data_IF_049546396116
#
_entry.id   IF_049546396116
#
_cell.length_a   1.000
_cell.length_b   1.000
_cell.length_c   1.000
_cell.angle_alpha   90.00
_cell.angle_beta   90.00
_cell.angle_gamma   90.00
#
_symmetry.space_group_name_H-M   'P 1'
#
loop_
_entity.id
_entity.type
_entity.pdbx_description
1 polymer ?
#
# COMPACT_ATOMS: atom_id res chain seq x y z
N UNK A 1 30.49 38.41 7.31
CA UNK A 1 31.19 37.73 7.26
C UNK A 1 30.87 36.09 7.53
N UNK A 2 30.10 35.54 6.84
CA UNK A 2 29.49 34.71 7.16
C UNK A 2 30.57 33.48 6.79
N UNK A 3 30.62 32.69 8.44
CA UNK A 3 31.09 31.77 8.67
C UNK A 3 30.67 30.39 7.72
N UNK A 4 31.31 30.25 6.70
CA UNK A 4 31.58 28.71 6.05
C UNK A 4 31.99 28.16 7.02
N UNK A 5 30.96 27.21 8.06
CA UNK A 5 31.37 25.72 9.04
C UNK A 5 31.54 24.93 7.78
N UNK A 6 32.78 25.18 7.95
CA UNK A 6 33.84 23.83 7.16
C UNK A 6 33.37 22.61 7.68
N UNK A 7 32.53 21.80 7.60
CA UNK A 7 32.06 20.58 7.95
C UNK A 7 33.89 19.68 7.91
N UNK A 8 34.43 18.75 9.11
CA UNK A 8 35.09 18.43 8.92
C UNK A 8 34.92 17.01 7.68
N UNK A 9 35.55 16.31 7.13
CA UNK A 9 35.61 14.78 6.68
C UNK A 9 34.76 14.15 7.59
N UNK A 10 34.46 13.85 8.73
CA UNK A 10 33.92 12.93 9.94
C UNK A 10 33.22 13.43 9.77
N UNK A 11 32.43 14.82 10.30
CA UNK A 11 31.33 15.65 10.22
C UNK A 11 30.50 15.16 9.34
N UNK A 12 30.93 15.50 8.01
CA UNK A 12 30.20 14.93 6.42
C UNK A 12 29.76 13.27 6.09
N UNK A 13 30.70 13.06 7.03
CA UNK A 13 30.12 11.13 6.79
C UNK A 13 29.25 11.26 7.61
N UNK A 14 28.96 11.83 9.10
CA UNK A 14 28.40 11.08 9.61
C UNK A 14 26.67 11.90 9.36
N UNK A 15 26.79 13.53 9.05
CA UNK A 15 25.52 13.55 8.20
C UNK A 15 24.86 12.71 7.06
N UNK A 16 26.12 12.33 6.24
CA UNK A 16 25.86 11.32 5.12
C UNK A 16 24.73 10.32 5.43
N UNK A 17 25.66 10.33 6.74
CA UNK A 17 24.75 8.57 7.39
C UNK A 17 23.61 9.05 8.00
N UNK A 18 23.63 9.99 8.67
CA UNK A 18 22.18 10.87 8.69
C UNK A 18 21.27 10.70 8.11
N UNK A 19 21.81 11.40 7.17
CA UNK A 19 20.60 11.96 5.90
C UNK A 19 20.57 10.55 5.48
N UNK A 20 21.18 9.26 4.95
CA UNK A 20 20.59 8.13 4.60
C UNK A 20 19.79 7.56 5.61
N UNK A 21 19.79 7.42 6.59
CA UNK A 21 19.19 6.96 8.02
C UNK A 21 17.82 7.53 7.86
N UNK A 22 17.60 8.82 7.59
CA UNK A 22 16.66 9.91 7.57
C UNK A 22 15.91 9.19 6.25
N UNK A 23 16.44 9.12 5.19
CA UNK A 23 16.07 8.84 3.92
C UNK A 23 15.41 7.47 3.72
N UNK A 24 15.65 6.37 4.91
CA UNK A 24 15.29 5.20 5.02
C UNK A 24 14.38 4.93 5.89
N UNK A 25 13.65 5.99 6.70
CA UNK A 25 12.58 5.93 7.29
C UNK A 25 10.85 6.18 6.62
N UNK A 26 10.28 4.43 7.23
CA UNK A 26 9.31 4.46 7.09
C UNK A 26 8.06 5.91 6.61
N UNK A 27 7.45 6.14 5.57
CA UNK A 27 6.75 7.02 5.31
C UNK A 27 5.17 6.21 5.44
N UNK A 28 4.12 6.48 6.56
CA UNK A 28 2.88 6.50 6.12
C UNK A 28 2.45 6.40 4.34
N UNK A 29 1.29 5.30 3.92
CA UNK A 29 0.44 5.49 2.99
C UNK A 29 -0.17 7.06 3.33
N UNK A 30 -0.64 7.53 1.77
CA UNK A 30 -1.20 8.96 1.87
C UNK A 30 -2.92 8.26 2.18
N UNK A 31 -3.43 9.05 2.77
CA UNK A 31 -4.92 8.55 3.31
C UNK A 31 -6.01 8.44 2.13
N UNK A 32 -5.62 8.27 1.14
CA UNK A 32 -6.66 8.16 -0.04
C UNK A 32 -6.09 7.05 -0.59
N UNK A 33 -5.04 6.18 -0.54
CA UNK A 33 -5.02 5.05 -1.17
C UNK A 33 -5.33 3.85 -0.94
N UNK A 34 -5.72 3.29 0.53
CA UNK A 34 -6.24 2.28 1.09
C UNK A 34 -8.06 2.47 0.00
N UNK A 35 -8.07 3.48 0.23
CA UNK A 35 -9.87 3.50 -0.13
C UNK A 35 -9.69 3.58 -1.37
N UNK A 36 -8.99 3.97 -2.09
CA UNK A 36 -9.15 3.99 -3.75
C UNK A 36 -8.71 3.09 -3.94
N UNK A 37 -7.41 1.88 -3.55
CA UNK A 37 -7.34 0.68 -4.37
C UNK A 37 -8.80 -0.43 -3.84
N UNK A 38 -9.16 -0.23 -2.71
CA UNK A 38 -10.28 -0.43 -2.24
C UNK A 38 -11.08 -0.96 -3.21
N UNK A 39 -11.72 0.40 -3.67
CA UNK A 39 -12.29 0.79 -5.03
C UNK A 39 -12.17 0.26 -6.23
N UNK A 40 -11.51 0.51 -6.30
CA UNK A 40 -10.87 -0.05 -7.62
C UNK A 40 -10.72 -1.71 -7.47
N UNK A 41 -10.18 -2.29 -7.04
CA UNK A 41 -10.78 -3.67 -6.58
C UNK A 41 -11.95 -4.30 -6.60
N UNK A 42 -12.72 -3.51 -5.96
CA UNK A 42 -14.25 -3.74 -5.99
C UNK A 42 -14.55 -3.80 -7.26
N UNK A 43 -14.75 -2.70 -8.01
CA UNK A 43 -15.38 -2.34 -9.53
C UNK A 43 -14.47 -3.40 -10.28
N UNK A 44 -13.35 -3.71 -10.43
CA UNK A 44 -12.51 -4.67 -10.76
C UNK A 44 -13.37 -6.13 -10.72
N UNK A 45 -13.39 -6.38 -9.52
CA UNK A 45 -14.92 -7.79 -9.15
C UNK A 45 -16.23 -7.77 -9.81
N UNK A 46 -16.56 -6.63 -9.59
CA UNK A 46 -17.59 -6.66 -10.52
C UNK A 46 -17.71 -6.47 -11.79
N UNK A 47 -16.98 -5.85 -12.52
CA UNK A 47 -16.59 -5.63 -14.17
C UNK A 47 -16.09 -7.44 -14.42
N UNK A 48 -15.48 -8.24 -13.91
CA UNK A 48 -15.36 -9.28 -14.10
C UNK A 48 -16.37 -10.38 -13.56
N UNK A 49 -17.06 -9.97 -13.30
CA UNK A 49 -18.02 -10.57 -12.61
C UNK A 49 -19.28 -10.74 -14.03
N UNK A 50 -19.48 -9.05 -13.94
CA UNK A 50 -20.38 -8.97 -15.37
C UNK A 50 -19.69 -9.39 -16.19
N UNK A 51 -18.50 -9.34 -16.85
CA UNK A 51 -18.04 -9.68 -17.83
C UNK A 51 -18.07 -11.74 -18.32
N UNK A 52 -18.14 -12.41 -17.36
CA UNK A 52 -18.00 -13.70 -17.42
C UNK A 52 -19.65 -14.39 -17.04
N UNK A 53 -20.36 -13.09 -16.58
CA UNK A 53 -21.63 -13.92 -16.64
C UNK A 53 -23.08 -13.67 -17.85
N UNK A 54 -21.98 -12.59 -18.87
CA UNK A 54 -22.53 -12.00 -20.07
C UNK A 54 -21.36 -13.21 -21.30
N UNK A 55 -20.46 -13.67 -21.05
CA UNK A 55 -19.77 -14.17 -21.75
C UNK A 55 -18.54 -13.40 -22.62
N UNK A 56 -18.21 -12.04 -22.21
CA UNK A 56 -17.76 -11.10 -22.85
C UNK A 56 -16.33 -11.02 -22.12
N UNK A 57 -15.54 -11.98 -23.20
CA UNK A 57 -14.30 -11.74 -23.01
C UNK A 57 -13.03 -11.27 -23.31
N UNK A 58 -13.52 -9.73 -23.82
CA UNK A 58 -12.62 -8.74 -24.59
C UNK A 58 -12.76 -8.09 -23.36
N UNK A 59 -14.22 -7.65 -22.40
CA UNK A 59 -14.24 -6.69 -21.21
C UNK A 59 -13.23 -7.39 -20.17
N UNK A 60 -13.31 -8.97 -20.03
CA UNK A 60 -12.14 -9.20 -18.72
C UNK A 60 -10.69 -8.65 -19.09
N UNK A 61 -10.49 -8.79 -20.39
CA UNK A 61 -8.90 -8.41 -21.07
C UNK A 61 -8.79 -6.90 -20.65
N UNK A 62 -9.79 -6.28 -21.06
CA UNK A 62 -9.74 -5.08 -20.72
C UNK A 62 -9.89 -4.02 -19.09
N UNK A 63 -11.00 -4.78 -18.69
CA UNK A 63 -10.86 -4.94 -17.17
C UNK A 63 -9.23 -5.04 -16.49
N UNK A 64 -8.56 -5.98 -16.71
CA UNK A 64 -7.54 -6.41 -16.02
C UNK A 64 -6.24 -5.37 -16.54
N UNK A 65 -6.27 -5.42 -18.07
CA UNK A 65 -4.88 -3.66 -18.38
C UNK A 65 -5.49 -2.46 -17.83
N UNK A 66 -6.56 -2.47 -17.71
CA UNK A 66 -6.71 -0.89 -16.85
C UNK A 66 -6.66 -1.01 -15.11
N UNK A 67 -7.02 -2.52 -14.55
CA UNK A 67 -6.86 -2.30 -13.41
C UNK A 67 -4.99 -2.40 -13.33
N UNK A 68 -4.59 -2.51 -13.94
CA UNK A 68 -3.20 -3.15 -13.65
C UNK A 68 -2.45 -2.36 -14.03
N UNK A 69 -2.76 -0.85 -15.28
CA UNK A 69 -2.64 0.60 -15.34
C UNK A 69 -2.41 1.31 -14.23
N UNK A 70 -3.79 1.48 -13.77
CA UNK A 70 -4.22 1.97 -12.36
C UNK A 70 -3.60 2.07 -11.31
N UNK A 71 -3.42 0.76 -11.25
CA UNK A 71 -2.38 0.28 -9.86
C UNK A 71 -0.97 0.63 -9.89
N UNK A 72 -0.48 0.74 -11.34
CA UNK A 72 1.09 1.24 -11.05
C UNK A 72 0.83 2.16 -11.42
N UNK A 73 -0.06 3.31 -11.61
CA UNK A 73 -0.22 4.30 -11.44
C UNK A 73 -0.63 4.88 -10.24
N UNK A 74 -1.03 4.55 -9.67
CA UNK A 74 -1.54 4.84 -8.27
C UNK A 74 -0.14 4.56 -7.11
N UNK A 75 0.42 3.51 -7.70
CA UNK A 75 1.56 3.04 -6.71
C UNK A 75 2.51 3.87 -6.96
N UNK A 76 2.73 4.28 -8.58
CA UNK A 76 3.65 5.65 -8.68
C UNK A 76 3.67 6.91 -8.06
N UNK A 77 2.54 7.34 -8.21
CA UNK A 77 2.32 8.50 -7.14
C UNK A 77 2.04 8.20 -5.51
N UNK A 78 1.72 7.43 -5.13
CA UNK A 78 1.90 7.05 -3.96
C UNK A 78 3.75 7.16 -3.66
N UNK A 79 4.27 6.21 -3.98
CA UNK A 79 6.02 6.36 -4.45
C UNK A 79 6.21 8.01 -4.33
N UNK A 80 5.90 8.66 -5.30
CA UNK A 80 6.20 10.27 -5.80
C UNK A 80 5.57 11.13 -4.82
N UNK A 81 5.05 10.86 -4.07
CA UNK A 81 4.06 11.67 -2.97
C UNK A 81 4.73 11.28 -1.01
N UNK A 82 5.52 10.39 -1.52
CA UNK A 82 6.16 9.82 -0.09
C UNK A 82 8.00 10.31 -0.70
N UNK A 83 8.37 10.80 -1.28
CA UNK A 83 9.52 11.45 -1.51
C UNK A 83 10.65 10.36 -2.29
N UNK A 84 11.28 10.36 -2.87
CA UNK A 84 12.49 10.34 -3.84
C UNK A 84 12.44 8.57 -3.20
N UNK A 85 11.54 7.73 -4.07
CA UNK A 85 11.93 6.07 -4.76
C UNK A 85 13.04 5.61 -3.22
N UNK A 86 11.77 5.34 -2.21
CA UNK A 86 12.00 4.42 -1.47
C UNK A 86 12.02 3.17 -1.66
N UNK A 87 13.32 2.43 -1.25
CA UNK A 87 13.57 0.87 -1.39
C UNK A 87 12.08 -0.09 -0.56
N UNK A 88 11.28 -0.86 -0.67
CA UNK A 88 10.43 -1.41 0.06
C UNK A 88 11.45 -1.88 1.45
N UNK A 89 11.47 -1.38 2.48
CA UNK A 89 12.17 -1.98 3.31
C UNK A 89 11.60 -3.19 3.67
N UNK A 90 12.74 -4.57 3.62
CA UNK A 90 12.54 -5.62 3.83
C UNK A 90 12.05 -5.89 4.84
N UNK A 91 11.84 -5.19 6.28
CA UNK A 91 11.14 -4.71 7.43
C UNK A 91 9.82 -4.87 7.19
N UNK A 92 9.25 -4.34 6.17
CA UNK A 92 7.28 -4.31 5.52
C UNK A 92 7.50 -5.71 4.88
N UNK A 93 8.11 -6.39 4.03
CA UNK A 93 7.93 -7.29 2.71
C UNK A 93 7.22 -8.38 3.09
N UNK A 94 7.64 -9.04 4.01
CA UNK A 94 6.81 -9.90 5.07
C UNK A 94 5.40 -10.23 5.47
N UNK A 95 5.64 -8.76 6.50
CA UNK A 95 3.90 -7.91 6.06
C UNK A 95 2.97 -8.04 5.13
N UNK A 96 3.85 -7.44 4.27
CA UNK A 96 2.73 -6.56 2.75
C UNK A 96 2.97 -8.34 2.14
N UNK A 97 3.69 -8.94 2.00
CA UNK A 97 3.12 -10.11 1.34
C UNK A 97 2.26 -11.58 2.22
N UNK A 98 2.30 -11.18 3.47
CA UNK A 98 1.33 -11.70 4.42
C UNK A 98 -0.31 -11.17 4.24
N UNK A 99 -0.53 -9.46 4.05
CA UNK A 99 -1.27 -8.69 3.90
C UNK A 99 -2.09 -9.28 2.64
N UNK A 100 -0.84 -8.85 1.46
CA UNK A 100 -1.76 -9.52 0.20
C UNK A 100 -2.13 -10.84 0.36
N UNK A 101 -1.54 -11.72 0.62
CA UNK A 101 -1.80 -13.34 0.97
C UNK A 101 -3.55 -13.15 1.65
N UNK A 102 -3.19 -12.28 2.63
CA UNK A 102 -4.77 -12.38 3.39
C UNK A 102 -6.13 -11.90 2.60
N UNK A 103 -5.49 -10.66 1.99
CA UNK A 103 -6.69 -9.65 0.58
C UNK A 103 -7.21 -11.50 0.01
N UNK A 104 -6.43 -12.06 -0.59
CA UNK A 104 -6.63 -12.83 -1.54
C UNK A 104 -7.00 -14.13 -0.63
N UNK A 105 -6.74 -14.33 0.02
CA UNK A 105 -7.82 -15.47 1.00
C UNK A 105 -8.98 -15.02 1.59
N UNK A 106 -9.29 -13.68 1.54
CA UNK A 106 -10.71 -13.27 2.25
C UNK A 106 -11.55 -12.88 0.99
N UNK A 107 -10.84 -12.84 -0.11
CA UNK A 107 -11.99 -12.61 -1.03
C UNK A 107 -12.59 -13.54 -1.92
N UNK A 108 -11.53 -14.61 -1.80
CA UNK A 108 -11.45 -16.08 -2.47
C UNK A 108 -12.76 -16.66 -1.26
N UNK A 109 -12.61 -16.35 -0.24
CA UNK A 109 -13.14 -17.46 1.03
C UNK A 109 -14.58 -16.42 0.62
N UNK A 110 -15.11 -15.42 0.74
CA UNK A 110 -16.40 -14.66 0.29
C UNK A 110 -16.94 -15.45 -0.84
N UNK A 111 -15.74 -15.09 -2.12
CA UNK A 111 -16.48 -15.64 -3.07
C UNK A 111 -17.26 -16.91 -3.02
N UNK A 112 -16.22 -18.11 -2.48
CA UNK A 112 -16.35 -19.41 -2.30
C UNK A 112 -17.59 -19.51 -1.50
N UNK A 113 -17.88 -18.79 -0.51
CA UNK A 113 -19.24 -18.84 0.05
C UNK A 113 -20.28 -18.61 -1.00
N UNK A 114 -20.41 -17.78 -1.13
CA UNK A 114 -21.39 -17.30 -2.02
C UNK A 114 -21.97 -17.87 -3.59
N UNK A 115 -20.10 -18.97 -3.78
CA UNK A 115 -21.12 -19.85 -4.59
C UNK A 115 -21.54 -21.09 -4.36
N UNK A 116 -21.16 -21.25 -3.26
CA UNK A 116 -21.77 -22.70 -2.74
C UNK A 116 -23.11 -22.62 -2.36
N UNK A 117 -23.44 -21.15 -1.95
CA UNK A 117 -24.99 -21.16 -1.58
C UNK A 117 -25.43 -20.53 -2.95
N UNK A 118 -25.36 -21.10 -4.34
CA UNK A 118 -25.75 -20.94 -5.50
C UNK A 118 -25.63 -19.69 -6.14
N UNK A 119 -25.05 -18.87 -5.27
CA UNK A 119 -24.83 -17.27 -5.93
C UNK A 119 -24.35 -17.14 -7.49
N UNK A 120 -25.16 -15.91 -8.60
CA UNK A 120 -24.84 -15.97 -9.33
C UNK A 120 -22.89 -15.36 -9.56
N UNK A 121 -22.67 -15.90 -11.20
CA UNK A 121 -20.91 -15.23 -10.76
C UNK A 121 -20.88 -13.98 -10.74
N UNK A 122 -21.32 -13.39 -11.25
CA UNK A 122 -21.16 -12.00 -10.79
C UNK A 122 -21.59 -11.68 -9.60
N UNK A 123 -22.37 -12.08 -8.62
CA UNK A 123 -22.49 -12.14 -7.18
C UNK A 123 -20.96 -12.27 -6.38
N UNK A 124 -20.99 -13.62 -6.76
CA UNK A 124 -19.38 -14.57 -6.37
C UNK A 124 -17.95 -13.38 -6.57
N UNK A 125 -17.64 -12.74 -7.66
CA UNK A 125 -17.03 -12.07 -8.32
C UNK A 125 -16.85 -10.70 -7.72
N UNK A 126 -18.15 -10.14 -7.65
CA UNK A 126 -18.33 -8.74 -6.86
C UNK A 126 -18.20 -8.59 -5.52
N UNK A 127 -18.89 -9.78 -4.72
CA UNK A 127 -18.20 -9.93 -3.01
C UNK A 127 -16.99 -9.91 -2.94
N UNK A 128 -16.50 -10.97 -3.47
CA UNK A 128 -15.53 -11.31 -3.46
C UNK A 128 -14.58 -9.89 -3.43
N UNK A 129 -14.56 -9.36 -4.61
CA UNK A 129 -13.97 -8.19 -4.75
C UNK A 129 -13.64 -7.16 -4.29
N UNK A 130 -15.32 -6.98 -3.51
CA UNK A 130 -15.70 -5.85 -2.61
C UNK A 130 -14.80 -5.95 -1.05
N UNK A 131 -14.87 -7.72 -0.27
CA UNK A 131 -14.09 -7.68 0.63
C UNK A 131 -12.82 -7.83 0.60
N UNK A 132 -11.98 -8.23 -1.14
CA UNK A 132 -10.66 -8.06 -1.01
C UNK A 132 -10.59 -6.36 -0.96
N UNK A 133 -11.13 -5.80 -1.50
CA UNK A 133 -11.02 -4.18 -1.38
C UNK A 133 -10.58 -3.73 -0.19
N UNK A 134 -11.93 -4.02 0.72
CA UNK A 134 -12.27 -3.48 2.26
C UNK A 134 -10.59 -4.25 3.10
N UNK A 135 -10.60 -5.53 2.68
CA UNK A 135 -9.02 -6.16 3.75
C UNK A 135 -8.21 -5.53 3.46
N UNK A 136 -7.81 -5.00 1.90
CA UNK A 136 -6.47 -4.04 1.88
C UNK A 136 -6.80 -3.02 2.24
N UNK A 137 -7.97 -2.55 2.22
CA UNK A 137 -7.96 -0.68 2.71
C UNK A 137 -7.85 -0.99 4.53
N UNK A 138 -8.19 -1.80 5.22
CA UNK A 138 -8.03 -2.68 6.54
C UNK A 138 -6.34 -2.58 6.59
N UNK A 139 -6.00 -3.44 6.10
CA UNK A 139 -4.53 -3.55 6.04
C UNK A 139 -3.67 -1.95 5.91
N UNK A 140 -3.67 -0.77 5.01
CA UNK A 140 -3.21 -0.19 4.96
C UNK A 140 -3.14 0.79 6.06
N UNK A 141 -4.52 0.41 6.90
CA UNK A 141 -4.68 1.69 7.86
C UNK A 141 -3.77 0.92 8.95
N UNK A 142 -3.65 -0.01 9.05
CA UNK A 142 -3.04 -1.17 10.64
C UNK A 142 -1.52 -0.55 9.82
N UNK A 143 -0.81 -0.90 8.91
CA UNK A 143 0.27 -0.40 8.35
C UNK A 143 0.59 0.94 8.67
N UNK A 144 -0.03 1.92 8.38
CA UNK A 144 0.19 3.60 8.62
C UNK A 144 0.05 3.75 10.02
N UNK A 145 -0.75 2.90 11.13
CA UNK A 145 -0.80 2.95 12.47
C UNK A 145 0.64 2.13 13.29
N UNK A 146 1.25 0.94 12.63
CA UNK A 146 2.51 0.75 12.88
C UNK A 146 3.85 2.17 12.44
N UNK A 147 3.64 2.56 11.35
CA UNK A 147 4.55 3.19 11.05
C UNK A 147 4.73 4.40 11.79
N UNK A 148 3.32 4.76 12.16
CA UNK A 148 3.35 6.16 13.21
C UNK A 148 3.69 5.94 14.49
N UNK A 149 3.02 4.45 14.82
CA UNK A 149 3.90 4.18 16.36
C UNK A 149 5.63 3.72 16.69
N UNK A 150 5.96 3.41 15.77
CA UNK A 150 7.34 3.07 15.45
C UNK A 150 8.29 4.28 15.23
N UNK A 151 7.48 5.83 14.26
CA UNK A 151 7.95 6.99 14.12
C UNK A 151 8.16 7.73 15.39
N UNK A 152 6.76 7.64 16.00
CA UNK A 152 6.57 7.83 17.56
C UNK A 152 7.43 7.38 18.81
N UNK A 153 7.85 6.08 18.63
CA UNK A 153 8.98 5.65 19.66
C UNK A 153 10.20 6.03 19.80
N UNK A 154 10.73 6.47 18.16
CA UNK A 154 12.01 6.76 18.22
C UNK A 154 11.94 8.43 18.21
N UNK A 155 11.00 9.26 18.45
CA UNK A 155 11.28 10.66 18.62
C UNK A 155 11.34 10.51 20.45
N UNK A 156 11.18 10.01 21.23
CA UNK A 156 10.78 9.77 22.63
C UNK A 156 12.10 9.23 23.17
N UNK A 157 12.91 8.91 21.93
CA UNK A 157 14.89 8.25 22.49
C UNK A 157 15.29 9.55 22.41
N UNK A 158 15.07 10.74 21.69
CA UNK A 158 16.23 11.58 21.47
C UNK A 158 15.91 12.77 22.48
N UNK A 159 16.52 12.38 23.74
CA UNK A 159 17.26 13.43 24.89
C UNK A 159 17.47 14.44 24.01
N UNK A 160 18.45 15.23 22.77
CA UNK A 160 18.96 15.83 22.36
C UNK A 160 18.21 17.08 21.49
N UNK A 161 17.10 16.71 21.40
CA UNK A 161 16.13 17.54 20.74
C UNK A 161 15.14 18.36 21.76
N UNK A 162 15.83 18.37 23.18
CA UNK A 162 14.82 18.96 24.43
C UNK A 162 15.77 20.66 24.94
N UNK A 163 16.76 20.57 24.21
CA UNK A 163 17.62 21.63 24.66
C UNK A 163 18.03 22.29 23.53
N UNK A 164 17.31 22.60 22.43
CA UNK A 164 17.49 23.01 21.31
C UNK A 164 15.89 24.22 21.35
#
# INVERSE_FOLDING_TARGET
MNAETSLTPAEALALAGRAKAAARRPVPMPGWYGPAFGGALTAYGVVLGQSLEHELRWLTILAALLFSAGTGAMASVAVRAGGVARRASREYAGVTTAGVAAVLAIGGAIGLVVWLLGGPIGAVMGLGGAAAGLAFWQMTVVINKRIRRDGAARGEHNPEEREL
#
